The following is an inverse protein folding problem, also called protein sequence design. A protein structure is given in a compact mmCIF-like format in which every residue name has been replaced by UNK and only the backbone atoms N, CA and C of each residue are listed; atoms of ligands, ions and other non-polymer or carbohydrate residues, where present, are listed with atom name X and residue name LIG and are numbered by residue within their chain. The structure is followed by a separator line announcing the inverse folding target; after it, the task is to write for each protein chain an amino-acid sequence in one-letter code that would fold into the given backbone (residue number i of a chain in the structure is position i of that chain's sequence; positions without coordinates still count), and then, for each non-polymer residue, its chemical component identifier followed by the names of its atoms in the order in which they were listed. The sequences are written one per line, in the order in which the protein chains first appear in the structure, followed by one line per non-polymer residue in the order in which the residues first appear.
data_IF_853761092008
#
_entry.id   IF_853761092008
#
_cell.length_a   1.000
_cell.length_b   1.000
_cell.length_c   1.000
_cell.angle_alpha   90.00
_cell.angle_beta   90.00
_cell.angle_gamma   90.00
#
_symmetry.space_group_name_H-M   'P 1'
#
loop_
_entity.id
_entity.type
_entity.pdbx_description
1 polymer ?
#
# COMPACT_ATOMS: atom_id res chain seq x y z
N UNK A 1 5.49 -61.81 17.62
CA UNK A 1 5.18 -62.00 19.30
C UNK A 1 5.72 -60.74 20.10
N UNK A 2 4.37 -60.29 20.30
CA UNK A 2 4.41 -59.06 21.20
C UNK A 2 4.99 -57.63 20.64
N UNK A 3 3.86 -56.80 20.94
CA UNK A 3 2.91 -56.13 21.28
C UNK A 3 3.10 -55.89 23.56
N UNK A 4 3.68 -54.39 23.45
CA UNK A 4 2.73 -53.51 24.37
C UNK A 4 2.92 -52.66 24.31
N UNK A 5 1.77 -50.97 23.84
CA UNK A 5 1.35 -50.45 24.40
C UNK A 5 1.72 -49.12 24.77
N UNK A 6 1.38 -48.24 24.02
CA UNK A 6 0.47 -47.24 24.51
C UNK A 6 0.82 -46.07 26.32
N UNK A 7 0.96 -44.93 25.94
CA UNK A 7 -0.04 -43.49 25.62
C UNK A 7 0.35 -42.94 26.05
N UNK A 8 0.03 -41.59 25.24
CA UNK A 8 0.22 -40.07 26.03
C UNK A 8 1.50 -39.21 26.11
N UNK A 9 1.72 -38.08 25.41
CA UNK A 9 1.79 -36.64 25.30
C UNK A 9 1.47 -36.72 24.43
N UNK A 10 0.31 -35.78 23.66
CA UNK A 10 0.00 -34.65 23.01
C UNK A 10 1.19 -32.79 23.33
N UNK A 11 1.24 -32.19 22.08
CA UNK A 11 0.96 -31.08 21.69
C UNK A 11 1.95 -30.33 21.20
N UNK A 12 1.44 -29.28 20.08
CA UNK A 12 2.48 -28.14 19.35
C UNK A 12 3.16 -28.86 18.20
N UNK A 13 3.14 -29.24 16.65
CA UNK A 13 2.96 -27.96 15.88
C UNK A 13 1.54 -27.90 15.39
N UNK A 14 1.47 -26.46 14.99
CA UNK A 14 -0.17 -26.37 13.93
C UNK A 14 0.88 -25.26 13.20
N UNK A 15 1.51 -25.58 12.47
CA UNK A 15 2.10 -24.45 11.44
C UNK A 15 0.95 -24.17 10.36
N UNK A 16 0.95 -23.15 10.22
CA UNK A 16 -0.24 -22.41 9.32
C UNK A 16 0.58 -22.11 7.85
N UNK A 17 0.40 -22.66 7.13
CA UNK A 17 0.11 -23.09 5.68
C UNK A 17 -1.08 -23.81 4.99
N UNK A 18 -1.96 -22.78 4.39
CA UNK A 18 -3.10 -22.62 3.55
C UNK A 18 -2.19 -22.77 2.37
N UNK A 19 -2.66 -23.99 2.03
CA UNK A 19 -2.63 -24.64 0.59
C UNK A 19 -3.47 -23.71 -0.16
N UNK A 20 -3.12 -23.29 -1.24
CA UNK A 20 -4.12 -22.01 -1.84
C UNK A 20 -4.65 -22.67 -3.22
N UNK A 21 -4.49 -24.44 -3.23
CA UNK A 21 -4.75 -25.31 -3.88
C UNK A 21 -5.91 -25.96 -4.21
N UNK A 22 -7.00 -25.40 -2.86
CA UNK A 22 -8.24 -25.69 -2.57
C UNK A 22 -9.40 -24.52 -2.86
N UNK A 23 -9.34 -23.73 -3.53
CA UNK A 23 -10.14 -22.97 -3.96
C UNK A 23 -10.89 -23.31 -5.25
N UNK A 24 -10.84 -24.10 -5.97
CA UNK A 24 -10.72 -24.37 -7.19
C UNK A 24 -12.10 -25.67 -7.56
N UNK A 25 -12.51 -26.30 -6.14
CA UNK A 25 -12.86 -27.29 -6.05
C UNK A 25 -14.49 -27.46 -6.16
N UNK A 26 -15.40 -26.25 -5.64
CA UNK A 26 -16.03 -26.06 -5.10
C UNK A 26 -17.17 -26.95 -4.28
N UNK A 27 -16.30 -27.23 -3.62
CA UNK A 27 -17.03 -28.65 -2.18
C UNK A 27 -16.00 -27.76 -0.82
N UNK A 28 -17.08 -27.53 -0.02
CA UNK A 28 -16.57 -27.00 1.19
C UNK A 28 -15.63 -25.71 0.93
N UNK A 29 -16.16 -24.54 0.84
CA UNK A 29 -15.67 -23.33 1.35
C UNK A 29 -15.06 -23.45 3.22
N UNK A 30 -14.25 -22.98 3.22
CA UNK A 30 -13.40 -23.01 4.72
C UNK A 30 -13.71 -21.82 5.21
N UNK A 31 -14.64 -21.61 5.71
CA UNK A 31 -14.77 -20.33 6.92
C UNK A 31 -13.85 -19.22 7.06
N UNK A 32 -13.07 -17.99 6.76
CA UNK A 32 -12.18 -17.38 6.64
C UNK A 32 -12.82 -16.26 7.00
N UNK A 33 -11.53 -15.34 7.77
CA UNK A 33 -11.39 -13.79 8.06
C UNK A 33 -11.76 -13.10 6.70
N UNK A 34 -10.84 -12.98 5.69
CA UNK A 34 -11.07 -12.83 4.25
C UNK A 34 -11.38 -14.00 3.26
N UNK A 35 -12.55 -13.72 2.55
CA UNK A 35 -12.76 -14.58 1.52
C UNK A 35 -12.42 -13.96 -0.02
N UNK A 36 -12.42 -14.16 -0.95
CA UNK A 36 -12.50 -13.90 -2.43
C UNK A 36 -13.79 -14.39 -3.45
N UNK A 37 -14.26 -13.89 -4.31
CA UNK A 37 -15.15 -13.98 -4.83
C UNK A 37 -15.19 -13.63 -6.42
N UNK A 38 -15.17 -14.35 -7.44
CA UNK A 38 -15.03 -14.13 -8.99
C UNK A 38 -15.68 -13.44 -9.21
N UNK A 39 -16.11 -11.91 -9.38
CA UNK A 39 -16.86 -11.44 -10.53
C UNK A 39 -17.94 -12.00 -10.97
N UNK A 40 -18.96 -12.14 -11.01
CA UNK A 40 -20.05 -12.58 -12.45
C UNK A 40 -20.40 -13.98 -12.50
N UNK A 41 -19.82 -14.71 -11.18
CA UNK A 41 -19.66 -16.31 -10.73
C UNK A 41 -20.58 -16.68 -10.09
N UNK A 42 -21.57 -16.99 -10.02
CA UNK A 42 -22.44 -17.62 -8.48
C UNK A 42 -22.02 -17.71 -7.25
N UNK A 43 -21.79 -17.35 -6.01
CA UNK A 43 -20.71 -18.08 -5.37
C UNK A 43 -21.70 -18.57 -3.95
N UNK A 44 -21.25 -19.09 -3.02
CA UNK A 44 -21.78 -20.09 -1.67
C UNK A 44 -21.36 -19.60 -0.71
N UNK A 45 -21.62 -18.89 0.00
CA UNK A 45 -20.92 -18.51 1.32
C UNK A 45 -22.26 -19.28 2.56
N UNK A 46 -20.81 -20.17 2.90
CA UNK A 46 -21.70 -21.50 3.84
C UNK A 46 -21.51 -21.13 5.48
N UNK A 47 -22.45 -21.00 6.19
CA UNK A 47 -22.51 -20.20 7.97
C UNK A 47 -21.81 -21.52 8.33
N UNK A 48 -20.69 -21.19 10.04
CA UNK A 48 -20.22 -22.38 10.00
C UNK A 48 -21.01 -22.79 11.45
N UNK A 49 -22.19 -21.92 11.61
CA UNK A 49 -22.85 -21.82 12.79
C UNK A 49 -23.72 -23.09 12.92
N UNK A 50 -23.83 -24.01 14.16
CA UNK A 50 -24.87 -25.14 14.07
C UNK A 50 -26.21 -24.60 14.67
N UNK A 51 -27.28 -24.81 14.20
CA UNK A 51 -28.28 -24.80 14.83
C UNK A 51 -29.73 -23.80 13.63
N UNK A 52 -30.82 -24.76 13.56
CA UNK A 52 -30.97 -24.16 12.13
C UNK A 52 -31.90 -22.94 12.63
N UNK A 53 -32.11 -22.27 11.21
CA UNK A 53 -32.79 -20.44 11.14
C UNK A 53 -31.26 -19.34 11.09
N UNK A 54 -30.42 -19.84 10.09
CA UNK A 54 -29.65 -19.39 10.14
C UNK A 54 -29.71 -17.31 9.31
N UNK A 55 -30.11 -16.27 9.92
CA UNK A 55 -29.68 -14.77 9.04
C UNK A 55 -28.59 -15.04 8.52
N UNK A 56 -28.70 -13.93 7.36
CA UNK A 56 -27.65 -13.04 7.02
C UNK A 56 -27.63 -11.71 7.16
N UNK A 57 -26.75 -10.78 7.44
CA UNK A 57 -26.53 -9.30 7.04
C UNK A 57 -25.12 -9.18 6.26
N UNK A 58 -25.07 -8.06 5.54
CA UNK A 58 -24.09 -7.54 4.79
C UNK A 58 -24.25 -5.79 5.48
N UNK A 59 -22.93 -5.56 5.68
CA UNK A 59 -22.39 -4.64 6.16
C UNK A 59 -23.42 -3.77 7.30
N UNK A 60 -23.93 -4.97 8.27
CA UNK A 60 -24.89 -4.20 9.40
C UNK A 60 -26.06 -4.65 9.26
N UNK A 61 -26.35 -4.56 7.58
CA UNK A 61 -28.06 -4.20 6.99
C UNK A 61 -28.64 -5.94 6.63
N UNK A 62 -29.57 -6.46 7.14
CA UNK A 62 -30.39 -7.91 7.11
C UNK A 62 -30.50 -8.14 5.44
N UNK A 63 -30.20 -8.97 5.16
CA UNK A 63 -30.22 -9.54 4.02
C UNK A 63 -31.61 -9.99 3.38
N UNK A 64 -32.19 -9.78 2.80
CA UNK A 64 -33.35 -10.17 1.92
C UNK A 64 -33.30 -11.32 0.92
N UNK A 65 -34.30 -12.10 0.51
CA UNK A 65 -34.36 -13.77 -0.35
C UNK A 65 -34.56 -12.11 -1.58
N UNK A 66 -34.05 -12.72 -2.40
CA UNK A 66 -34.46 -11.82 -4.03
C UNK A 66 -34.18 -12.95 -4.93
N UNK A 67 -34.93 -13.04 -6.05
CA UNK A 67 -35.03 -14.33 -7.22
C UNK A 67 -34.25 -14.10 -8.36
N UNK A 68 -33.59 -12.69 -8.38
CA UNK A 68 -32.22 -12.40 -8.93
C UNK A 68 -30.91 -12.12 -8.31
N UNK A 69 -30.72 -11.89 -7.14
CA UNK A 69 -29.63 -11.44 -6.59
C UNK A 69 -29.14 -12.40 -5.05
N UNK A 70 -29.87 -12.90 -4.72
CA UNK A 70 -29.58 -13.70 -2.94
C UNK A 70 -30.66 -14.95 -3.40
N UNK A 71 -29.93 -15.71 -2.82
CA UNK A 71 -30.85 -17.22 -2.96
C UNK A 71 -30.85 -17.67 -1.55
N UNK A 72 -31.51 -17.93 -0.38
CA UNK A 72 -30.93 -18.09 0.97
C UNK A 72 -31.55 -19.98 1.15
N UNK A 73 -31.12 -20.49 1.37
CA UNK A 73 -30.95 -21.97 1.30
C UNK A 73 -32.34 -22.30 2.79
N UNK A 74 -33.11 -23.49 2.63
CA UNK A 74 -33.72 -24.02 3.79
C UNK A 74 -32.86 -24.12 4.76
N UNK A 75 -33.43 -23.60 6.40
CA UNK A 75 -32.62 -23.45 7.21
C UNK A 75 -30.92 -22.61 7.31
N UNK A 76 -31.36 -21.46 5.88
CA UNK A 76 -30.44 -20.57 5.94
C UNK A 76 -29.36 -20.39 5.63
N UNK A 77 -28.58 -21.17 5.38
CA UNK A 77 -27.01 -21.71 4.47
C UNK A 77 -27.27 -23.11 3.87
N UNK A 78 -26.52 -22.34 3.00
CA UNK A 78 -25.95 -21.60 2.26
C UNK A 78 -26.82 -20.20 1.35
N UNK A 79 -25.95 -19.15 1.61
CA UNK A 79 -26.04 -18.05 0.97
C UNK A 79 -25.57 -17.76 -0.49
N UNK A 80 -26.29 -17.66 -1.39
CA UNK A 80 -26.02 -17.67 -2.80
C UNK A 80 -26.24 -16.01 -3.41
N UNK A 81 -25.00 -15.70 -3.69
CA UNK A 81 -25.12 -14.22 -4.59
C UNK A 81 -24.76 -14.76 -6.45
N UNK A 82 -26.07 -14.53 -6.93
CA UNK A 82 -26.10 -15.23 -8.48
C UNK A 82 -24.96 -14.56 -9.14
N UNK A 83 -24.93 -13.41 -9.07
CA UNK A 83 -24.06 -12.35 -10.07
C UNK A 83 -23.39 -11.48 -9.07
N UNK A 84 -22.05 -11.91 -8.91
CA UNK A 84 -21.62 -10.95 -7.65
C UNK A 84 -20.38 -9.51 -8.73
N UNK A 85 -20.29 -8.49 -7.90
CA UNK A 85 -20.11 -7.46 -8.49
C UNK A 85 -19.34 -6.71 -7.15
N UNK A 86 -18.54 -5.78 -7.70
CA UNK A 86 -17.48 -4.76 -6.67
C UNK A 86 -18.89 -4.06 -6.04
N UNK A 87 -19.75 -3.93 -5.57
CA UNK A 87 -20.84 -3.62 -5.05
C UNK A 87 -20.98 -4.43 -3.56
N UNK A 88 -20.71 -5.43 -4.18
CA UNK A 88 -21.23 -6.71 -2.95
C UNK A 88 -19.99 -7.41 -2.23
N UNK A 89 -18.83 -6.70 -2.35
CA UNK A 89 -17.72 -6.87 -1.23
C UNK A 89 -17.76 -5.94 -0.25
N UNK A 90 -17.62 -6.52 0.92
CA UNK A 90 -17.51 -6.00 1.92
C UNK A 90 -17.78 -7.12 3.39
N UNK A 91 -18.13 -6.65 4.48
CA UNK A 91 -19.00 -7.55 5.58
C UNK A 91 -20.10 -8.37 5.66
N UNK A 92 -20.04 -9.52 5.77
CA UNK A 92 -21.07 -10.55 5.50
C UNK A 92 -21.10 -11.40 6.79
N UNK A 93 -22.27 -11.52 7.84
CA UNK A 93 -22.62 -12.02 8.72
C UNK A 93 -23.54 -12.75 8.89
N UNK A 94 -23.30 -14.28 9.68
CA UNK A 94 -24.50 -15.02 9.72
C UNK A 94 -24.80 -15.42 11.18
N UNK A 95 -25.86 -14.80 11.38
CA UNK A 95 -26.58 -15.57 12.63
C UNK A 95 -27.20 -16.40 13.44
N UNK A 96 -27.34 -17.10 14.39
CA UNK A 96 -28.38 -17.67 14.65
C UNK A 96 -29.74 -17.46 15.22
N UNK A 97 -30.64 -18.12 14.84
CA UNK A 97 -32.06 -16.95 15.23
C UNK A 97 -32.20 -16.16 16.74
N UNK A 98 -31.40 -16.87 17.61
CA UNK A 98 -31.19 -16.21 18.96
C UNK A 98 -30.48 -15.01 19.17
N UNK A 99 -29.33 -14.62 18.17
CA UNK A 99 -28.32 -13.93 18.60
C UNK A 99 -26.55 -14.44 19.19
N UNK A 100 -27.20 -15.33 19.91
CA UNK A 100 -26.19 -16.22 20.69
C UNK A 100 -25.10 -16.58 20.19
N UNK A 101 -24.97 -16.36 18.95
CA UNK A 101 -23.77 -16.38 18.29
C UNK A 101 -23.59 -16.00 16.46
N UNK A 102 -22.89 -15.06 16.42
CA UNK A 102 -22.49 -15.12 15.23
C UNK A 102 -21.15 -14.67 14.89
N UNK A 103 -20.63 -14.85 13.03
CA UNK A 103 -19.71 -15.11 12.47
C UNK A 103 -19.79 -14.58 11.18
N UNK A 104 -18.54 -13.66 11.27
CA UNK A 104 -18.42 -12.47 10.10
C UNK A 104 -17.41 -13.08 9.09
N UNK A 105 -17.14 -11.88 7.94
CA UNK A 105 -16.27 -12.81 7.06
C UNK A 105 -16.22 -11.36 5.99
N UNK A 106 -15.33 -10.78 5.71
CA UNK A 106 -15.23 -10.31 4.84
C UNK A 106 -14.67 -10.69 3.51
N UNK A 107 -15.52 -10.19 2.61
CA UNK A 107 -15.41 -10.73 1.17
C UNK A 107 -15.46 -9.49 0.16
N UNK A 108 -13.83 -10.06 -0.81
CA UNK A 108 -13.56 -8.76 -1.62
C UNK A 108 -14.04 -9.90 -2.89
N UNK A 109 -14.34 -8.50 -4.06
CA UNK A 109 -14.71 -9.36 -5.27
C UNK A 109 -13.48 -9.42 -5.77
N UNK A 110 -12.98 -10.17 -6.72
CA UNK A 110 -11.78 -10.70 -7.50
C UNK A 110 -12.25 -10.13 -8.97
N UNK A 111 -12.36 -9.17 -9.72
CA UNK A 111 -12.08 -8.97 -11.14
C UNK A 111 -12.23 -10.30 -11.76
N UNK A 112 -12.99 -10.99 -12.82
CA UNK A 112 -12.70 -12.10 -13.37
C UNK A 112 -11.44 -11.89 -14.88
N UNK A 113 -10.35 -12.00 -14.20
CA UNK A 113 -9.23 -12.63 -15.39
C UNK A 113 -9.68 -12.46 -16.74
N UNK A 114 -10.78 -12.66 -16.99
CA UNK A 114 -11.65 -12.57 -18.39
C UNK A 114 -12.79 -12.17 -18.77
N UNK A 115 -13.19 -11.11 -18.16
CA UNK A 115 -14.97 -10.65 -17.87
C UNK A 115 -14.08 -9.00 -17.62
N UNK A 116 -14.56 -8.56 -19.14
CA UNK A 116 -15.28 -7.12 -18.59
C UNK A 116 -16.65 -7.18 -17.97
N UNK A 117 -16.89 -6.16 -16.94
CA UNK A 117 -18.04 -6.27 -16.38
C UNK A 117 -19.44 -5.79 -17.19
N UNK A 118 -19.53 -5.55 -18.40
CA UNK A 118 -20.57 -5.27 -19.63
C UNK A 118 -20.28 -5.65 -21.03
N UNK A 119 -21.55 -5.90 -21.47
CA UNK A 119 -21.18 -5.64 -22.71
C UNK A 119 -21.30 -4.46 -23.29
N UNK A 120 -20.75 -4.15 -24.16
CA UNK A 120 -20.34 -2.59 -24.81
C UNK A 120 -20.84 -2.03 -25.94
N UNK A 121 -21.87 -1.43 -25.65
CA UNK A 121 -22.41 -0.57 -27.16
C UNK A 121 -22.03 0.57 -27.84
N UNK A 122 -21.22 0.32 -29.28
CA UNK A 122 -20.32 1.02 -29.67
C UNK A 122 -20.69 1.66 -30.73
N UNK A 123 -21.34 3.24 -30.87
CA UNK A 123 -21.02 4.09 -31.82
C UNK A 123 -20.28 4.32 -32.77
N UNK A 124 -20.31 3.90 -34.25
CA UNK A 124 -19.37 3.78 -35.42
C UNK A 124 -19.34 4.76 -36.48
N UNK A 125 -19.26 5.55 -36.98
CA UNK A 125 -18.97 6.49 -38.05
C UNK A 125 -18.71 5.28 -39.45
N UNK A 126 -19.11 5.49 -40.27
CA UNK A 126 -19.02 4.94 -41.59
C UNK A 126 -17.50 5.15 -42.39
N UNK A 127 -16.51 4.65 -42.61
CA UNK A 127 -15.22 4.75 -42.98
C UNK A 127 -14.31 5.00 -41.64
N UNK A 128 -14.55 4.86 -40.61
CA UNK A 128 -13.55 4.68 -39.47
C UNK A 128 -13.17 3.06 -39.19
N UNK A 129 -11.99 3.00 -38.23
CA UNK A 129 -11.70 1.63 -37.95
C UNK A 129 -12.15 1.62 -36.77
N UNK A 130 -12.73 0.39 -36.67
CA UNK A 130 -13.42 -0.29 -34.64
C UNK A 130 -12.49 -0.84 -34.46
N UNK A 131 -12.23 -0.64 -33.04
CA UNK A 131 -11.38 -1.42 -32.18
C UNK A 131 -12.28 -2.63 -31.32
N UNK A 132 -12.35 -3.49 -31.52
CA UNK A 132 -12.60 -4.55 -30.72
C UNK A 132 -11.44 -5.14 -29.78
N UNK A 133 -11.12 -4.76 -28.43
CA UNK A 133 -10.00 -5.57 -27.33
C UNK A 133 -10.61 -6.64 -26.32
N UNK A 134 -10.39 -8.08 -26.46
CA UNK A 134 -10.69 -8.64 -25.88
C UNK A 134 -10.65 -8.66 -23.96
N UNK A 135 -9.62 -7.77 -23.85
CA UNK A 135 -8.98 -7.31 -22.38
C UNK A 135 -8.70 -8.41 -21.34
N UNK A 136 -8.21 -9.62 -22.47
CA UNK A 136 -7.17 -10.59 -21.54
C UNK A 136 -5.94 -10.25 -20.55
N UNK A 137 -6.58 -9.85 -19.28
CA UNK A 137 -5.27 -8.98 -18.49
C UNK A 137 -4.54 -10.59 -17.34
N UNK A 138 -3.42 -10.55 -17.83
CA UNK A 138 -2.20 -11.58 -17.18
C UNK A 138 -2.40 -12.69 -18.17
N UNK A 139 -0.64 -13.65 -17.67
CA UNK A 139 -0.14 -14.86 -17.83
C UNK A 139 -0.79 -16.20 -17.87
N UNK A 140 -2.47 -15.88 -18.49
CA UNK A 140 -3.09 -16.96 -19.12
C UNK A 140 -2.40 -17.94 -20.12
N UNK A 141 -1.49 -18.91 -19.39
CA UNK A 141 -0.95 -19.97 -20.29
C UNK A 141 -1.05 -20.25 -21.24
N UNK A 142 -2.09 -21.39 -21.79
CA UNK A 142 -1.95 -21.58 -23.46
C UNK A 142 -3.64 -21.43 -22.76
N UNK A 143 -3.82 -20.30 -24.12
CA UNK A 143 -5.29 -20.06 -24.29
C UNK A 143 -5.89 -19.65 -25.85
N UNK A 144 -6.87 -19.90 -25.81
CA UNK A 144 -7.09 -19.51 -27.53
C UNK A 144 -8.28 -18.76 -27.64
N UNK A 145 -8.28 -17.87 -28.74
CA UNK A 145 -9.45 -16.42 -28.60
C UNK A 145 -9.76 -16.76 -30.03
N UNK A 146 -11.03 -16.87 -29.70
CA UNK A 146 -12.47 -16.92 -31.35
C UNK A 146 -12.86 -15.85 -31.25
N UNK A 147 -12.76 -14.95 -32.56
CA UNK A 147 -14.05 -14.09 -32.87
C UNK A 147 -15.34 -13.95 -33.69
N UNK A 148 -16.66 -14.26 -33.23
CA UNK A 148 -17.93 -14.02 -33.95
C UNK A 148 -17.87 -12.71 -34.06
N UNK A 149 -19.17 -12.63 -35.81
CA UNK A 149 -20.21 -11.58 -36.13
C UNK A 149 -21.22 -12.34 -35.80
N UNK A 150 -22.13 -11.97 -35.02
CA UNK A 150 -24.03 -12.64 -35.19
C UNK A 150 -23.72 -14.13 -34.77
N UNK A 151 -22.68 -14.98 -33.89
CA UNK A 151 -22.73 -15.67 -33.49
C UNK A 151 -21.86 -16.96 -34.86
N UNK A 152 -21.40 -15.98 -35.97
CA UNK A 152 -20.51 -16.75 -36.79
C UNK A 152 -19.21 -15.98 -37.22
N UNK A 153 -18.20 -17.58 -36.85
CA UNK A 153 -17.00 -17.36 -37.07
C UNK A 153 -16.11 -16.16 -37.93
N UNK A 154 -15.39 -15.59 -37.29
CA UNK A 154 -14.70 -14.38 -38.31
C UNK A 154 -13.82 -14.90 -38.26
N UNK A 155 -13.13 -15.62 -40.02
CA UNK A 155 -12.28 -15.80 -40.60
C UNK A 155 -11.19 -14.49 -40.38
N UNK A 156 -9.97 -14.65 -40.68
CA UNK A 156 -8.74 -13.64 -40.95
C UNK A 156 -9.22 -13.65 -42.76
N UNK A 157 -9.73 -12.37 -42.60
CA UNK A 157 -9.99 -12.01 -43.99
C UNK A 157 -8.75 -11.14 -44.95
N UNK A 158 -8.88 -10.80 -45.91
CA UNK A 158 -7.93 -10.02 -46.64
C UNK A 158 -8.30 -8.57 -46.36
N UNK A 159 -8.61 -7.85 -45.69
CA UNK A 159 -8.16 -6.38 -45.09
C UNK A 159 -9.54 -5.90 -44.28
N UNK A 160 -10.06 -6.96 -44.12
CA UNK A 160 -11.64 -5.91 -43.58
C UNK A 160 -11.83 -6.49 -41.92
N UNK A 161 -11.24 -7.74 -41.64
CA UNK A 161 -10.91 -7.78 -39.97
C UNK A 161 -9.23 -8.08 -40.14
N UNK A 162 -8.92 -7.16 -38.95
CA UNK A 162 -7.67 -7.33 -38.38
C UNK A 162 -7.17 -7.93 -37.26
N UNK A 163 -6.92 -8.90 -36.74
CA UNK A 163 -6.13 -9.37 -35.62
C UNK A 163 -4.82 -9.12 -34.79
N UNK A 164 -4.86 -8.34 -33.61
CA UNK A 164 -3.58 -7.91 -33.07
C UNK A 164 -2.90 -9.23 -32.03
N UNK A 165 -2.15 -9.53 -32.43
CA UNK A 165 -2.45 -11.03 -30.90
C UNK A 165 -1.35 -10.31 -29.98
N UNK A 166 -0.84 -9.30 -29.87
CA UNK A 166 0.11 -8.40 -28.64
C UNK A 166 -0.87 -7.87 -27.66
N UNK A 167 -2.25 -7.61 -28.18
CA UNK A 167 -3.62 -6.70 -27.02
C UNK A 167 -4.59 -7.59 -27.16
N UNK A 168 -4.80 -8.68 -27.99
CA UNK A 168 -5.76 -9.22 -28.16
C UNK A 168 -7.03 -8.54 -28.88
N UNK A 169 -6.43 -7.64 -29.55
CA UNK A 169 -7.43 -6.25 -30.25
C UNK A 169 -7.98 -7.39 -31.59
N UNK A 170 -9.27 -7.16 -31.92
CA UNK A 170 -9.76 -7.29 -33.22
C UNK A 170 -10.05 -5.67 -34.11
N UNK A 171 -9.64 -5.39 -34.98
CA UNK A 171 -9.72 -4.43 -35.66
C UNK A 171 -10.80 -4.55 -36.74
N UNK A 172 -12.17 -3.61 -37.24
CA UNK A 172 -13.24 -3.83 -38.30
C UNK A 172 -12.82 -2.54 -38.82
N UNK A 173 -11.81 -2.79 -40.32
CA UNK A 173 -11.38 -1.75 -40.60
C UNK A 173 -12.66 -1.25 -41.97
N UNK A 174 -12.88 0.23 -41.76
CA UNK A 174 -13.23 0.83 -42.84
C UNK A 174 -14.95 0.88 -42.18
N UNK A 175 -15.47 0.89 -41.44
CA UNK A 175 -16.41 0.54 -40.88
C UNK A 175 -17.76 0.98 -42.00
N UNK A 176 -18.11 -0.22 -42.49
CA UNK A 176 -20.08 0.00 -43.04
C UNK A 176 -20.97 -0.32 -42.18
N UNK A 177 -21.87 0.58 -42.47
CA UNK A 177 -23.46 0.39 -41.87
C UNK A 177 -24.07 -1.06 -42.08
N UNK A 178 -23.43 -2.00 -42.72
CA UNK A 178 -23.63 -3.45 -43.09
C UNK A 178 -22.70 -4.41 -41.97
N UNK A 179 -21.71 -3.67 -41.31
CA UNK A 179 -20.85 -4.06 -40.03
C UNK A 179 -21.50 -4.05 -39.09
N UNK A 180 -22.54 -3.38 -38.68
CA UNK A 180 -23.18 -3.15 -37.84
C UNK A 180 -23.74 -4.15 -37.48
N UNK A 181 -23.31 -4.59 -36.08
CA UNK A 181 -24.00 -5.91 -35.33
C UNK A 181 -23.31 -6.06 -34.16
N UNK A 182 -23.66 -7.45 -33.65
CA UNK A 182 -23.28 -8.31 -32.32
C UNK A 182 -21.91 -8.57 -32.77
N UNK A 183 -20.87 -8.42 -32.15
CA UNK A 183 -19.76 -9.25 -32.12
C UNK A 183 -18.82 -9.69 -30.46
N UNK A 184 -18.50 -10.63 -31.13
CA UNK A 184 -18.25 -11.68 -29.40
C UNK A 184 -16.97 -12.17 -29.96
N UNK A 185 -15.80 -11.79 -28.65
CA UNK A 185 -14.48 -12.66 -28.63
C UNK A 185 -14.84 -13.64 -27.41
N UNK A 186 -14.32 -15.35 -28.35
CA UNK A 186 -14.41 -16.11 -27.33
C UNK A 186 -13.28 -17.10 -26.81
N UNK A 187 -12.57 -16.41 -25.61
CA UNK A 187 -11.72 -17.23 -25.05
C UNK A 187 -11.45 -18.51 -24.40
N UNK A 188 -11.09 -19.15 -25.00
CA UNK A 188 -10.74 -20.54 -24.11
C UNK A 188 -9.71 -20.98 -23.73
N UNK A 189 -9.41 -21.49 -22.55
CA UNK A 189 -8.42 -21.39 -21.25
C UNK A 189 -8.85 -23.14 -20.49
N UNK A 190 -7.86 -23.72 -20.78
CA UNK A 190 -8.43 -24.94 -19.72
C UNK A 190 -9.50 -25.41 -20.27
N UNK A 191 -10.80 -25.53 -19.36
CA UNK A 191 -12.10 -26.14 -19.68
C UNK A 191 -13.03 -24.93 -19.53
N UNK A 192 -12.70 -23.65 -19.52
CA UNK A 192 -13.21 -22.75 -19.23
C UNK A 192 -13.26 -22.30 -20.59
N UNK A 193 -14.81 -21.74 -21.48
CA UNK A 193 -14.97 -20.89 -22.23
C UNK A 193 -15.18 -19.33 -21.69
N UNK A 194 -15.15 -18.21 -22.04
CA UNK A 194 -15.40 -16.99 -21.81
C UNK A 194 -15.57 -16.09 -22.96
N UNK A 195 -16.82 -15.53 -23.11
CA UNK A 195 -17.01 -14.80 -23.80
C UNK A 195 -17.47 -13.10 -23.69
N UNK A 196 -16.83 -12.49 -24.48
CA UNK A 196 -16.66 -10.74 -24.01
C UNK A 196 -18.14 -10.28 -25.58
N UNK A 197 -18.75 -9.69 -25.51
CA UNK A 197 -20.22 -9.24 -26.86
C UNK A 197 -19.43 -7.69 -26.45
N UNK A 198 -19.64 -7.38 -27.86
CA UNK A 198 -19.59 -5.86 -28.02
C UNK A 198 -21.03 -5.67 -29.08
N UNK A 199 -21.57 -4.29 -29.52
CA UNK A 199 -22.55 -4.26 -29.69
C UNK A 199 -21.97 -2.84 -30.75
N UNK A 200 -22.04 -3.09 -32.08
CA UNK A 200 -21.62 -1.80 -32.93
C UNK A 200 -23.21 -1.59 -33.57
N UNK A 201 -23.07 -0.63 -33.30
CA UNK A 201 -24.43 0.49 -34.56
C UNK A 201 -23.68 1.47 -34.96
N UNK A 202 -24.49 1.80 -35.81
CA UNK A 202 -24.06 3.12 -36.89
C UNK A 202 -24.16 4.68 -36.08
N UNK A 203 -23.26 5.25 -35.94
CA UNK A 203 -23.78 6.26 -35.53
C UNK A 203 -22.96 7.98 -36.44
N UNK A 204 -23.36 8.96 -35.82
CA UNK A 204 -22.50 10.26 -36.14
C UNK A 204 -21.06 9.77 -35.57
N UNK A 205 -21.54 9.88 -34.13
CA UNK A 205 -19.90 10.60 -33.44
C UNK A 205 -19.18 9.45 -33.30
N UNK A 206 -17.69 8.77 -33.60
CA UNK A 206 -17.07 7.65 -33.00
C UNK A 206 -16.74 8.06 -31.05
N UNK A 207 -17.94 7.12 -30.90
CA UNK A 207 -17.46 6.21 -29.36
C UNK A 207 -16.51 5.35 -29.07
N UNK A 208 -15.55 5.43 -30.00
CA UNK A 208 -14.78 4.26 -30.37
C UNK A 208 -13.26 4.36 -29.23
N UNK A 209 -13.28 3.74 -28.22
CA UNK A 209 -12.18 3.28 -27.22
C UNK A 209 -12.08 2.17 -27.08
N UNK A 210 -10.54 1.72 -27.54
CA UNK A 210 -9.65 0.58 -26.64
C UNK A 210 -9.65 0.63 -24.92
N UNK A 211 -10.72 0.05 -24.64
CA UNK A 211 -11.03 0.01 -23.11
C UNK A 211 -10.08 -0.80 -22.48
N UNK A 212 -9.57 -1.65 -22.85
CA UNK A 212 -8.48 -2.62 -22.37
C UNK A 212 -6.94 -1.86 -22.55
N UNK A 213 -6.72 -1.31 -23.10
CA UNK A 213 -5.79 -0.12 -22.73
C UNK A 213 -6.54 0.97 -21.74
N UNK A 214 -5.96 0.58 -20.06
CA UNK A 214 -6.36 1.04 -18.98
C UNK A 214 -6.98 2.47 -19.56
N UNK A 215 -7.93 3.06 -19.61
CA UNK A 215 -8.09 4.58 -19.63
C UNK A 215 -7.39 5.32 -18.49
N UNK A 216 -5.61 6.29 -18.73
CA UNK A 216 -5.96 6.91 -17.67
C UNK A 216 -6.33 8.53 -17.97
N UNK A 217 -7.97 7.94 -18.78
CA UNK A 217 -8.69 9.11 -19.17
C UNK A 217 -10.20 9.21 -18.33
N UNK A 218 -10.59 8.03 -17.21
CA UNK A 218 -11.23 8.47 -15.98
C UNK A 218 -10.17 9.06 -14.77
N UNK A 219 -10.64 10.36 -14.29
CA UNK A 219 -10.16 10.70 -13.36
C UNK A 219 -9.88 9.80 -12.31
N UNK A 220 -9.16 8.26 -12.14
CA UNK A 220 -9.20 7.89 -11.01
C UNK A 220 -8.83 8.29 -10.10
N UNK A 221 -10.06 8.79 -8.90
CA UNK A 221 -9.28 9.61 -8.23
C UNK A 221 -8.34 9.00 -7.12
N UNK A 222 -7.06 8.83 -7.04
CA UNK A 222 -6.45 8.37 -6.01
C UNK A 222 -6.53 9.00 -4.83
N UNK A 223 -6.38 7.87 -3.79
CA UNK A 223 -7.02 8.16 -2.43
C UNK A 223 -5.32 7.97 -1.42
N UNK A 224 -5.21 8.86 -0.85
CA UNK A 224 -3.70 8.67 0.21
C UNK A 224 -3.97 8.30 1.10
N UNK A 225 -3.35 7.22 1.82
CA UNK A 225 -3.25 6.35 2.67
C UNK A 225 -1.80 6.65 3.68
N UNK A 226 -2.17 7.24 4.65
CA UNK A 226 -0.86 7.35 5.32
C UNK A 226 -0.74 5.81 6.55
N UNK A 227 0.61 5.31 6.14
CA UNK A 227 1.12 4.38 7.13
C UNK A 227 2.37 4.98 8.43
N UNK A 228 2.06 4.60 8.99
CA UNK A 228 3.24 5.32 10.39
C UNK A 228 3.69 3.53 11.09
N UNK A 229 5.60 3.63 10.64
CA UNK A 229 5.86 2.59 11.59
C UNK A 229 7.53 2.38 11.90
N UNK A 230 8.20 1.16 12.70
CA UNK A 230 9.15 0.97 13.20
C UNK A 230 9.52 0.12 11.93
N UNK A 231 10.87 0.70 11.51
CA UNK A 231 11.51 -0.10 10.12
C UNK A 231 12.36 -1.06 11.51
N UNK A 232 12.53 -2.39 11.09
CA UNK A 232 13.79 -3.09 11.17
C UNK A 232 14.68 -3.67 10.17
N UNK A 233 15.95 -3.02 9.83
CA UNK A 233 16.78 -3.52 9.05
C UNK A 233 17.60 -5.27 9.91
N UNK A 234 17.42 -5.98 9.46
CA UNK A 234 18.49 -7.61 9.76
C UNK A 234 18.07 -7.22 11.36
N UNK A 235 16.95 -7.22 11.84
CA UNK A 235 16.50 -7.40 13.21
C UNK A 235 16.92 -5.90 14.18
N UNK A 236 17.38 -5.51 13.62
CA UNK A 236 17.90 -3.90 14.45
C UNK A 236 16.96 -3.18 14.01
N UNK A 237 16.69 -2.16 14.83
CA UNK A 237 16.18 -0.84 14.24
C UNK A 237 16.88 0.24 13.56
N UNK A 238 15.79 0.81 12.50
CA UNK A 238 16.50 1.76 11.50
C UNK A 238 17.31 2.70 11.88
N UNK A 239 18.33 2.73 11.80
CA UNK A 239 18.74 4.13 12.52
C UNK A 239 18.61 5.48 11.25
N UNK A 240 18.52 6.31 11.92
CA UNK A 240 18.21 7.32 11.39
C UNK A 240 19.39 8.23 10.69
N UNK A 241 18.97 8.31 9.62
CA UNK A 241 19.86 9.52 8.86
C UNK A 241 19.51 10.65 7.71
N UNK A 242 19.78 11.86 7.95
CA UNK A 242 19.31 12.54 8.15
C UNK A 242 18.93 12.80 6.05
N UNK A 243 19.69 12.41 5.60
CA UNK A 243 19.77 11.60 3.67
C UNK A 243 18.37 11.26 3.53
N UNK A 244 17.86 10.20 4.66
CA UNK A 244 16.38 9.36 3.77
C UNK A 244 15.57 10.61 4.14
N UNK A 245 15.39 11.99 4.48
CA UNK A 245 14.58 13.53 4.14
C UNK A 245 14.65 13.83 2.96
N UNK A 246 15.86 13.86 2.42
CA UNK A 246 16.63 14.29 1.01
C UNK A 246 15.80 13.99 -0.09
N UNK A 247 15.11 14.92 -0.45
CA UNK A 247 14.93 14.27 -1.80
C UNK A 247 15.47 14.24 -3.17
N UNK A 248 15.66 13.10 -3.64
CA UNK A 248 16.54 12.44 -4.71
C UNK A 248 17.85 11.70 -4.06
N UNK A 249 18.11 11.75 -2.35
CA UNK A 249 19.56 10.88 -2.21
C UNK A 249 19.11 9.54 -2.32
N UNK A 250 20.22 8.65 -2.44
CA UNK A 250 20.41 7.27 -2.64
C UNK A 250 20.24 6.87 -1.41
N UNK A 251 19.97 7.61 0.07
CA UNK A 251 19.44 6.76 1.10
C UNK A 251 18.45 6.91 1.17
N UNK A 252 17.71 7.83 0.40
CA UNK A 252 15.92 7.97 0.40
C UNK A 252 15.78 6.99 -0.23
N UNK A 253 15.86 7.30 -1.55
CA UNK A 253 15.62 6.33 -2.72
C UNK A 253 15.75 4.51 -2.25
N UNK A 254 17.23 4.07 -1.49
CA UNK A 254 16.77 2.58 -1.01
C UNK A 254 16.12 2.10 -0.12
N UNK A 255 15.79 3.37 0.82
CA UNK A 255 14.95 2.81 2.09
C UNK A 255 13.35 2.86 1.35
N UNK A 256 13.12 3.69 0.45
CA UNK A 256 11.88 3.60 -0.20
C UNK A 256 11.11 2.17 -0.95
N UNK A 257 12.59 2.27 -2.10
CA UNK A 257 12.57 0.80 -2.54
C UNK A 257 12.08 -0.83 -1.69
N UNK A 258 13.18 -0.56 -0.84
CA UNK A 258 13.24 -1.76 0.20
C UNK A 258 11.23 -1.59 0.62
N UNK A 259 11.09 -0.23 1.27
CA UNK A 259 9.63 0.01 2.14
C UNK A 259 8.31 -0.60 1.48
N UNK A 260 8.51 0.13 -0.22
CA UNK A 260 7.62 0.01 -0.83
C UNK A 260 7.58 -1.41 -1.64
N UNK A 261 8.39 -2.15 -1.75
CA UNK A 261 8.80 -3.56 -2.41
C UNK A 261 8.08 -4.42 -1.02
N UNK A 262 8.30 -4.07 -0.34
CA UNK A 262 7.98 -4.83 0.79
C UNK A 262 6.29 -4.68 1.57
N UNK A 263 5.95 -3.33 1.21
CA UNK A 263 4.21 -3.06 1.23
C UNK A 263 3.68 -3.89 0.15
N UNK A 264 3.79 -3.63 -0.85
CA UNK A 264 3.60 -4.53 -2.16
C UNK A 264 3.59 -5.84 -2.07
N UNK A 265 5.08 -6.81 -1.12
CA UNK A 265 4.38 -8.55 -0.93
C UNK A 265 3.82 -8.29 0.00
N UNK A 266 3.55 -7.55 1.51
CA UNK A 266 3.05 -7.66 2.61
C UNK A 266 1.50 -7.68 2.46
N UNK A 267 0.59 -7.32 1.56
CA UNK A 267 -0.47 -7.14 1.46
C UNK A 267 -1.59 -8.48 1.21
N UNK A 268 -2.51 -8.45 2.21
CA UNK A 268 -3.30 -9.43 1.97
C UNK A 268 -4.05 -9.84 1.03
N UNK A 269 -4.52 -9.17 0.26
CA UNK A 269 -5.54 -8.86 -1.07
C UNK A 269 -4.78 -9.56 -2.41
N UNK A 270 -4.19 -10.68 -2.07
CA UNK A 270 -2.97 -11.50 -2.95
C UNK A 270 -3.60 -11.95 -4.11
N UNK A 271 -4.79 -12.14 -4.44
CA UNK A 271 -5.70 -12.56 -5.75
C UNK A 271 -5.97 -11.14 -6.72
N UNK A 272 -5.87 -9.44 -5.81
CA UNK A 272 -6.63 -8.60 -5.87
C UNK A 272 -5.27 -7.30 -6.67
N UNK A 273 -3.84 -8.65 -6.26
CA UNK A 273 -2.16 -7.21 -6.32
C UNK A 273 -2.12 -7.12 -7.83
N UNK A 274 -2.66 -8.67 -8.65
CA UNK A 274 -2.13 -8.30 -10.25
C UNK A 274 -3.22 -6.82 -11.15
N UNK A 275 -4.20 -6.57 -10.25
CA UNK A 275 -5.04 -6.02 -10.73
C UNK A 275 -4.83 -4.67 -10.70
N UNK A 276 -4.57 -4.24 -9.25
CA UNK A 276 -4.54 -3.08 -8.56
C UNK A 276 -3.14 -2.87 -8.14
N UNK A 277 -2.42 -1.96 -8.71
CA UNK A 277 -0.92 -1.90 -7.86
C UNK A 277 -1.05 -0.43 -6.98
N UNK A 278 -1.01 -0.41 -5.81
CA UNK A 278 -0.81 0.85 -4.60
C UNK A 278 0.61 1.60 -5.25
N UNK A 279 0.43 2.99 -5.73
CA UNK A 279 1.86 3.99 -5.35
C UNK A 279 2.37 3.98 -4.27
N UNK A 280 3.32 3.89 -3.83
CA UNK A 280 4.15 3.88 -2.33
C UNK A 280 5.27 5.20 -2.46
N UNK A 281 5.17 5.93 -1.59
CA UNK A 281 6.34 6.85 -1.46
C UNK A 281 6.45 6.93 -0.13
N UNK A 282 7.62 6.65 0.42
CA UNK A 282 8.04 7.59 1.69
C UNK A 282 8.04 8.81 2.13
N UNK A 283 7.09 9.49 3.23
CA UNK A 283 6.83 11.25 3.22
C UNK A 283 8.29 11.67 3.89
N UNK A 284 8.25 11.16 5.23
CA UNK A 284 9.40 11.38 5.95
C UNK A 284 10.36 10.23 7.29
N UNK A 285 11.07 10.26 7.41
CA UNK A 285 11.77 9.64 8.21
C UNK A 285 11.44 10.38 9.73
N UNK A 286 10.99 9.74 11.00
CA UNK A 286 11.28 11.03 11.98
C UNK A 286 12.40 10.45 12.60
N UNK A 287 13.02 11.94 13.41
CA UNK A 287 14.33 12.13 13.13
C UNK A 287 14.80 11.55 14.97
N UNK A 288 13.21 11.67 15.58
CA UNK A 288 13.37 11.36 17.17
C UNK A 288 13.02 10.05 17.29
N UNK A 289 12.34 9.34 16.96
CA UNK A 289 11.50 7.71 17.23
C UNK A 289 12.01 7.26 16.12
N UNK A 290 12.61 7.25 14.36
CA UNK A 290 13.15 6.36 13.55
C UNK A 290 11.70 5.82 12.70
N UNK A 291 10.92 6.35 13.31
CA UNK A 291 9.31 5.87 12.89
C UNK A 291 9.79 6.58 11.18
N UNK A 292 9.13 5.60 10.02
CA UNK A 292 8.40 6.05 8.69
C UNK A 292 7.49 5.81 8.38
N UNK A 293 6.87 7.42 7.78
CA UNK A 293 5.76 7.57 7.22
C UNK A 293 5.75 7.29 6.01
N UNK A 294 4.59 6.58 5.81
CA UNK A 294 4.77 6.26 4.20
C UNK A 294 2.78 6.52 3.50
N UNK A 295 3.00 7.07 2.62
CA UNK A 295 2.10 7.81 2.18
C UNK A 295 1.78 6.37 0.64
N UNK A 296 0.19 6.13 0.79
CA UNK A 296 -0.05 4.87 -0.54
C UNK A 296 -1.11 5.48 -1.25
N UNK A 297 -1.24 5.58 -2.34
CA UNK A 297 -2.23 5.90 -3.25
C UNK A 297 -2.93 4.58 -4.14
N UNK A 298 -4.11 4.92 -3.85
CA UNK A 298 -4.57 3.32 -4.42
C UNK A 298 -6.15 3.96 -4.98
N UNK A 299 -6.43 3.41 -6.21
CA UNK A 299 -7.38 4.01 -7.09
C UNK A 299 -8.65 3.73 -6.37
N UNK A 300 -9.77 4.44 -6.19
CA UNK A 300 -10.93 4.08 -6.13
C UNK A 300 -11.57 2.95 -6.57
N UNK A 301 -10.89 2.51 -7.90
CA UNK A 301 -11.34 1.16 -8.16
C UNK A 301 -11.22 -0.19 -7.42
N UNK A 302 -9.80 0.23 -7.10
CA UNK A 302 -9.68 -0.99 -5.94
C UNK A 302 -9.86 -1.21 -4.84
N UNK A 303 -10.56 0.12 -4.41
CA UNK A 303 -11.01 -0.48 -2.52
C UNK A 303 -12.56 -0.59 -2.97
N UNK A 304 -13.34 -0.16 -3.90
CA UNK A 304 -14.60 -0.91 -4.14
C UNK A 304 -14.69 -1.85 -4.34
N UNK A 305 -13.50 -3.05 -5.11
CA UNK A 305 -13.23 -4.51 -4.69
C UNK A 305 -13.14 -5.25 -3.77
N UNK A 306 -12.69 -4.39 -2.67
CA UNK A 306 -12.27 -4.84 -1.65
C UNK A 306 -13.77 -4.27 -0.70
N UNK A 307 -14.77 -3.56 -0.75
CA UNK A 307 -15.76 -3.80 -0.22
C UNK A 307 -15.71 -2.07 0.48
N UNK A 308 -14.73 -1.66 0.29
CA UNK A 308 -14.41 -0.16 1.12
C UNK A 308 -15.92 0.94 0.27
N UNK A 309 -17.05 1.49 0.86
CA UNK A 309 -17.17 2.66 0.61
C UNK A 309 -16.75 4.02 1.03
N UNK A 310 -17.19 4.94 -0.06
CA UNK A 310 -16.62 6.43 0.66
C UNK A 310 -16.83 6.99 1.85
N UNK A 311 -16.86 6.57 2.72
CA UNK A 311 -17.28 7.54 4.24
C UNK A 311 -16.23 7.42 4.92
N UNK A 312 -15.95 8.62 5.43
CA UNK A 312 -14.48 9.19 6.20
C UNK A 312 -14.31 8.11 7.36
N UNK A 313 -13.11 7.40 7.45
CA UNK A 313 -13.10 6.75 8.32
C UNK A 313 -11.78 5.44 7.39
N UNK A 314 -12.31 5.41 6.42
CA UNK A 314 -11.94 4.21 6.27
C UNK A 314 -10.11 4.08 5.68
N UNK A 315 -9.78 5.25 5.76
CA UNK A 315 -8.27 5.14 5.97
C UNK A 315 -7.62 4.25 7.15
N UNK A 316 -8.18 3.92 7.91
CA UNK A 316 -7.50 3.22 9.16
C UNK A 316 -8.19 1.42 8.96
N UNK A 317 -9.26 1.20 8.18
CA UNK A 317 -9.91 0.17 8.02
C UNK A 317 -9.18 -0.46 6.83
N UNK A 318 -8.94 0.44 5.59
CA UNK A 318 -8.23 -0.31 4.58
C UNK A 318 -6.95 -0.93 4.98
N UNK A 319 -5.60 0.02 5.90
CA UNK A 319 -4.76 -0.41 5.81
C UNK A 319 -4.65 -1.70 7.16
N UNK A 320 -5.73 -1.07 8.27
CA UNK A 320 -5.63 -1.94 9.13
C UNK A 320 -6.24 -3.76 8.24
N UNK A 321 -7.00 -3.66 7.22
CA UNK A 321 -7.35 -4.59 6.34
C UNK A 321 -6.44 -5.35 5.83
N UNK A 322 -5.86 -4.95 4.89
CA UNK A 322 -4.97 -5.38 4.25
C UNK A 322 -3.21 -5.46 4.65
N UNK A 323 -2.98 -4.94 5.95
CA UNK A 323 -1.89 -4.98 6.30
C UNK A 323 -2.13 -5.50 7.70
N UNK A 324 -3.39 -6.08 8.10
CA UNK A 324 -3.38 -6.35 9.93
C UNK A 324 -2.16 -7.37 10.27
N UNK A 325 -1.43 -7.99 11.02
CA UNK A 325 -0.98 -8.70 12.15
C UNK A 325 0.11 -9.39 11.28
N UNK A 326 1.13 -8.32 10.69
CA UNK A 326 2.30 -8.17 10.02
C UNK A 326 3.35 -8.91 10.82
N UNK A 327 3.34 -9.80 11.62
CA UNK A 327 4.46 -10.72 12.58
C UNK A 327 4.87 -11.71 12.02
N UNK A 328 5.58 -11.65 11.28
CA UNK A 328 6.11 -12.32 10.20
C UNK A 328 7.83 -12.39 10.55
N UNK A 329 8.35 -13.65 10.55
CA UNK A 329 9.60 -14.13 11.24
C UNK A 329 11.02 -13.41 10.66
N UNK A 330 11.78 -13.02 11.55
CA UNK A 330 12.74 -12.62 11.44
C UNK A 330 13.22 -11.04 11.12
N UNK A 331 12.32 -10.47 9.93
CA UNK A 331 12.37 -8.31 10.67
C UNK A 331 10.65 -8.06 10.52
N UNK A 332 10.49 -6.59 10.95
CA UNK A 332 9.32 -6.48 11.29
C UNK A 332 9.23 -5.05 10.81
N UNK A 333 8.06 -4.68 10.20
CA UNK A 333 7.24 -3.50 10.07
C UNK A 333 5.89 -3.81 11.26
N UNK A 334 5.96 -3.36 11.77
CA UNK A 334 4.89 -2.63 13.22
C UNK A 334 4.30 -1.29 12.15
N UNK A 335 3.41 -1.22 11.16
CA UNK A 335 2.19 -0.68 10.67
C UNK A 335 0.88 0.12 11.56
N UNK A 336 0.95 1.21 12.30
CA UNK A 336 -0.04 1.97 12.50
C UNK A 336 -0.36 2.68 11.75
N UNK A 337 -2.11 2.97 12.01
CA UNK A 337 -2.37 4.34 11.26
C UNK A 337 -2.78 5.42 11.56
N UNK A 338 -1.74 6.63 11.07
CA UNK A 338 -1.60 7.82 11.78
C UNK A 338 -3.15 8.24 12.03
N UNK A 339 -3.41 8.09 13.78
CA UNK A 339 -4.36 9.25 14.51
C UNK A 339 -3.99 10.17 14.74
N UNK A 340 -4.97 11.06 14.90
CA UNK A 340 -4.66 12.63 15.49
C UNK A 340 -3.75 12.42 16.46
N UNK A 341 -3.95 11.97 17.77
CA UNK A 341 -3.48 11.63 19.07
C UNK A 341 -2.11 11.03 18.52
N UNK A 342 -2.24 10.26 17.76
CA UNK A 342 -0.93 9.76 17.66
C UNK A 342 0.00 10.76 16.83
N UNK A 343 -0.47 11.47 15.69
CA UNK A 343 0.31 12.86 15.16
C UNK A 343 0.93 13.63 16.06
N UNK A 344 0.01 14.01 16.96
CA UNK A 344 0.23 14.91 17.93
C UNK A 344 1.05 15.31 18.79
N UNK A 345 1.77 13.45 19.33
CA UNK A 345 2.30 13.22 20.37
C UNK A 345 4.07 13.14 19.92
N UNK A 346 4.00 12.82 18.55
CA UNK A 346 5.21 12.82 18.02
C UNK A 346 5.90 13.79 17.12
N UNK A 347 4.89 14.94 17.12
CA UNK A 347 5.32 16.09 16.46
C UNK A 347 6.98 16.79 17.20
N UNK A 348 7.61 16.97 15.98
CA UNK A 348 8.86 17.24 16.67
C UNK A 348 9.45 18.62 15.91
N UNK A 349 10.20 19.51 16.24
CA UNK A 349 11.04 20.57 15.72
C UNK A 349 12.43 20.12 15.53
N UNK A 350 12.88 20.63 14.41
CA UNK A 350 14.87 20.80 13.76
C UNK A 350 14.91 21.84 13.56
N UNK A 351 16.12 22.26 14.41
CA UNK A 351 17.06 23.54 14.24
C UNK A 351 18.53 22.92 13.54
N UNK A 352 19.23 23.51 12.93
CA UNK A 352 20.22 23.31 12.34
C UNK A 352 21.65 24.20 12.77
N UNK A 353 22.66 23.50 13.39
CA UNK A 353 24.41 24.19 14.13
C UNK A 353 25.08 24.21 12.60
N UNK A 354 25.56 25.57 12.41
CA UNK A 354 26.69 25.49 11.44
C UNK A 354 27.53 26.20 12.15
N UNK A 355 29.23 25.41 11.61
CA UNK A 355 30.34 25.46 12.36
C UNK A 355 31.98 24.88 11.92
N UNK A 356 32.69 25.06 12.78
CA UNK A 356 34.05 24.14 12.40
C UNK A 356 34.40 23.65 14.06
N UNK A 357 35.02 22.64 13.58
CA UNK A 357 35.50 21.65 14.16
C UNK A 357 37.01 21.22 14.62
N UNK A 358 37.53 21.94 15.88
CA UNK A 358 39.29 21.26 15.93
C UNK A 358 39.01 20.62 16.77
N UNK A 359 40.19 19.98 16.46
CA UNK A 359 40.84 18.78 17.24
C UNK A 359 42.15 18.70 17.24
N UNK A 360 42.43 18.76 18.49
CA UNK A 360 43.96 18.88 19.37
C UNK A 360 44.39 19.56 18.41
N UNK A 361 44.31 20.93 18.77
CA UNK A 361 44.51 22.31 18.10
C UNK A 361 44.64 22.62 16.86
N UNK A 362 43.97 21.52 15.77
CA UNK A 362 44.29 21.99 14.12
C UNK A 362 42.82 21.74 13.72
N UNK A 363 41.94 22.72 12.71
CA UNK A 363 40.66 22.65 12.52
C UNK A 363 40.64 21.24 11.36
N UNK A 364 39.49 20.63 11.81
CA UNK A 364 39.10 19.29 11.25
C UNK A 364 38.99 19.74 9.19
N UNK A 365 39.73 19.20 8.60
CA UNK A 365 39.22 19.34 6.86
C UNK A 365 38.52 18.69 6.18
N UNK A 366 37.28 19.02 5.50
CA UNK A 366 37.09 18.33 4.87
C UNK A 366 37.63 17.17 3.94
N UNK A 367 36.76 15.39 3.95
CA UNK A 367 37.73 14.88 3.48
C UNK A 367 36.29 13.44 3.09
N UNK A 368 36.39 13.09 2.12
CA UNK A 368 35.06 12.74 1.34
C UNK A 368 34.66 11.21 2.06
N UNK A 369 35.25 11.17 3.05
CA UNK A 369 35.00 9.74 3.89
C UNK A 369 34.26 10.17 4.61
N UNK A 370 33.98 11.65 4.91
CA UNK A 370 32.45 11.83 6.22
C UNK A 370 31.45 11.65 5.21
N UNK A 371 31.24 11.60 3.56
CA UNK A 371 30.11 11.58 2.66
C UNK A 371 29.46 10.43 2.98
N UNK A 372 30.13 9.12 3.31
CA UNK A 372 29.49 8.05 2.89
C UNK A 372 29.22 7.87 5.27
N UNK A 373 27.78 7.77 5.38
CA UNK A 373 27.26 7.30 6.23
C UNK A 373 27.32 6.11 7.05
N UNK A 374 27.57 5.19 6.08
CA UNK A 374 27.84 3.83 6.82
C UNK A 374 29.10 3.73 7.49
N UNK A 375 30.33 4.78 6.93
CA UNK A 375 31.59 4.74 7.42
C UNK A 375 31.72 4.60 8.78
N UNK A 376 33.19 4.26 9.39
CA UNK A 376 33.78 4.21 10.47
C UNK A 376 33.75 5.57 10.64
N UNK A 377 34.47 6.46 9.48
CA UNK A 377 34.83 7.97 10.02
C UNK A 377 33.95 8.54 9.74
N UNK A 378 32.78 8.41 9.91
CA UNK A 378 31.32 9.30 9.37
C UNK A 378 30.61 8.86 11.37
N UNK A 379 30.66 7.40 11.54
CA UNK A 379 30.35 7.44 12.62
C UNK A 379 31.09 8.17 13.75
N UNK A 380 32.60 7.95 13.93
CA UNK A 380 33.44 9.12 15.12
C UNK A 380 33.01 10.00 14.96
N UNK A 381 32.92 11.17 13.82
CA UNK A 381 32.97 12.17 13.80
C UNK A 381 31.70 12.48 14.62
N UNK A 382 30.04 11.75 13.82
CA UNK A 382 29.08 12.33 14.05
C UNK A 382 29.02 12.15 16.13
N UNK A 383 29.73 10.87 16.52
CA UNK A 383 30.02 11.09 17.90
C UNK A 383 30.83 11.94 18.84
N UNK A 384 31.96 12.38 18.63
CA UNK A 384 32.96 13.44 18.46
C UNK A 384 31.52 14.70 18.59
N UNK A 385 30.68 15.21 17.64
CA UNK A 385 30.17 16.49 17.25
C UNK A 385 28.92 16.35 18.44
N UNK A 386 28.59 15.10 18.38
CA UNK A 386 27.34 15.23 19.63
C UNK A 386 27.56 14.45 20.42
N UNK A 387 28.54 13.94 21.27
CA UNK A 387 28.81 13.86 22.35
C UNK A 387 29.24 15.26 23.31
N UNK A 388 29.96 16.50 21.89
CA UNK A 388 30.55 17.55 22.72
C UNK A 388 29.15 18.47 22.91
N UNK A 389 28.35 18.46 21.73
CA UNK A 389 27.04 19.27 22.34
C UNK A 389 26.27 18.63 23.03
N UNK A 390 26.11 17.20 23.52
CA UNK A 390 25.54 16.77 24.74
C UNK A 390 25.83 17.34 25.89
N UNK A 391 27.61 17.91 25.94
CA UNK A 391 27.88 17.90 27.02
C UNK A 391 27.12 19.58 27.37
N UNK A 392 26.96 19.96 26.38
CA UNK A 392 26.86 21.42 26.70
C UNK A 392 25.40 21.65 27.28
N UNK A 393 24.49 20.35 26.15
CA UNK A 393 22.80 20.72 26.67
C UNK A 393 22.82 20.47 28.31
N UNK A 394 23.58 18.88 28.45
CA UNK A 394 23.19 18.52 30.52
C UNK A 394 23.97 19.13 31.44
N UNK A 395 24.63 20.66 30.72
CA UNK A 395 25.28 21.87 31.45
C UNK A 395 24.67 22.76 31.68
N UNK A 396 23.26 23.05 30.60
CA UNK A 396 22.37 24.17 30.20
C UNK A 396 21.61 24.12 31.39
N UNK A 397 20.49 25.25 31.95
CA UNK A 397 19.74 25.52 33.20
C UNK A 397 18.32 24.92 32.36
N UNK A 398 18.12 24.96 31.03
CA UNK A 398 17.01 24.57 30.80
C UNK A 398 17.15 23.14 29.44
N UNK A 399 17.88 23.47 28.45
CA UNK A 399 17.89 22.38 27.86
C UNK A 399 18.26 21.03 28.83
N UNK A 400 19.06 20.90 29.97
CA UNK A 400 19.08 20.00 30.51
C UNK A 400 17.90 18.72 30.83
N UNK A 401 16.94 19.56 30.68
CA UNK A 401 15.55 19.04 30.58
C UNK A 401 14.93 18.71 29.85
N UNK A 402 15.24 18.85 28.76
CA UNK A 402 14.91 18.83 26.98
C UNK A 402 15.71 17.59 26.23
N UNK A 403 15.24 16.12 25.77
CA UNK A 403 16.11 15.57 25.18
C UNK A 403 16.58 15.79 23.81
N UNK A 404 17.35 15.77 23.38
CA UNK A 404 17.51 16.72 21.82
C UNK A 404 18.22 15.27 21.37
N UNK A 405 17.79 14.99 20.01
CA UNK A 405 18.53 14.00 19.22
C UNK A 405 19.82 14.79 18.29
N UNK A 406 21.15 14.79 18.28
CA UNK A 406 22.05 15.19 17.17
C UNK A 406 22.51 14.11 16.87
N UNK A 407 22.49 14.73 15.10
CA UNK A 407 23.10 13.85 14.05
C UNK A 407 23.60 14.96 13.16
N UNK A 408 25.31 14.62 13.12
CA UNK A 408 25.54 15.89 11.51
C UNK A 408 25.43 15.27 10.58
N UNK A 409 24.95 16.16 9.87
CA UNK A 409 23.94 16.80 8.42
C UNK A 409 24.93 16.69 7.20
N UNK A 410 26.16 17.45 7.00
CA UNK A 410 26.77 17.19 6.34
C UNK A 410 28.78 17.89 7.03
N UNK A 411 29.23 17.91 5.64
CA UNK A 411 30.70 18.49 5.54
C UNK A 411 30.84 19.20 4.71
N UNK A 412 31.06 20.25 4.43
CA UNK A 412 30.79 21.17 3.15
C UNK A 412 32.49 21.11 2.31
N UNK A 413 32.64 21.72 1.47
CA UNK A 413 34.01 21.74 0.97
C UNK A 413 34.90 23.08 1.58
N UNK A 414 34.49 23.89 2.23
CA UNK A 414 34.78 24.37 3.04
C UNK A 414 35.16 24.47 4.52
N UNK A 415 34.90 22.84 4.84
CA UNK A 415 35.05 22.27 6.17
C UNK A 415 34.23 22.72 7.37
N UNK A 416 33.08 23.32 6.88
CA UNK A 416 31.72 23.63 7.16
C UNK A 416 30.83 22.40 7.64
N UNK A 417 31.12 22.19 9.03
CA UNK A 417 29.68 21.24 9.25
C UNK A 417 28.24 22.08 9.72
N UNK A 418 27.87 21.20 9.26
CA UNK A 418 26.36 21.34 9.16
C UNK A 418 26.10 20.48 10.46
N UNK A 419 24.89 20.56 11.65
CA UNK A 419 24.44 19.43 12.51
C UNK A 419 23.17 19.40 12.52
N UNK A 420 22.41 18.53 12.71
CA UNK A 420 20.52 18.54 13.02
C UNK A 420 20.35 18.38 14.36
N UNK A 421 19.70 19.62 15.27
CA UNK A 421 19.41 19.14 16.44
C UNK A 421 17.58 18.73 16.20
N UNK A 422 16.84 17.40 16.68
CA UNK A 422 15.54 17.18 16.70
C UNK A 422 15.41 17.24 17.84
N UNK A 423 14.06 17.46 18.59
CA UNK A 423 13.35 17.19 19.88
C UNK A 423 11.69 16.98 19.39
N UNK A 424 11.35 16.40 20.18
CA UNK A 424 9.80 16.09 20.37
C UNK A 424 8.95 17.66 21.02
N UNK A 425 7.88 17.97 20.43
CA UNK A 425 7.44 19.16 20.73
C UNK A 425 7.16 19.16 21.84
N UNK A 426 6.48 17.72 22.71
CA UNK A 426 6.16 17.54 24.57
C UNK A 426 7.13 17.78 25.03
N UNK A 427 8.34 17.58 24.83
CA UNK A 427 9.27 17.57 25.29
C UNK A 427 10.13 18.85 25.41
N UNK A 428 10.08 19.77 24.47
CA UNK A 428 9.99 21.11 24.34
C UNK A 428 9.24 22.06 25.32
N UNK A 429 7.49 21.62 25.25
CA UNK A 429 6.59 22.19 26.04
C UNK A 429 6.81 21.77 27.12
N UNK A 430 7.92 21.07 27.84
CA UNK A 430 7.98 20.04 29.37
C UNK A 430 9.04 21.16 29.94
N UNK A 431 9.88 21.25 28.85
CA UNK A 431 11.03 21.93 29.43
C UNK A 431 10.70 23.78 29.26
N UNK A 432 9.74 24.39 28.71
CA UNK A 432 9.39 25.67 28.41
C UNK A 432 9.89 26.15 27.91
N UNK A 433 9.70 25.84 26.54
CA UNK A 433 10.73 25.75 25.06
C UNK A 433 9.73 26.26 23.95
N UNK A 434 9.67 26.75 23.22
CA UNK A 434 9.16 27.60 22.03
C UNK A 434 8.85 26.02 21.02
N UNK A 435 8.08 25.88 20.32
CA UNK A 435 7.65 24.78 19.42
C UNK A 435 7.68 25.24 18.29
N UNK A 436 7.31 26.45 17.79
CA UNK A 436 7.69 27.07 16.10
C UNK A 436 9.49 27.15 16.34
N UNK A 437 9.85 27.30 14.99
CA UNK A 437 11.27 27.38 14.15
C UNK A 437 11.91 28.50 14.33
N UNK A 438 10.82 29.37 14.81
CA UNK A 438 12.20 30.63 14.49
C UNK A 438 12.19 31.21 16.26
N UNK A 439 11.10 30.85 16.93
CA UNK A 439 11.80 31.22 17.99
C UNK A 439 12.63 30.49 19.22
N UNK A 440 12.56 28.62 18.34
CA UNK A 440 13.15 27.84 18.65
C UNK A 440 14.80 28.15 18.53
N UNK A 441 14.80 29.10 17.08
CA UNK A 441 16.30 29.30 16.66
C UNK A 441 17.02 30.29 17.45
N UNK A 442 16.16 31.98 17.99
CA UNK A 442 16.61 32.46 18.98
C UNK A 442 17.16 31.52 20.53
N UNK A 443 15.87 30.49 21.10
CA UNK A 443 16.25 30.09 22.43
C UNK A 443 17.45 29.22 22.66
N UNK A 444 17.94 28.78 21.04
CA UNK A 444 19.16 27.94 20.98
C UNK A 444 20.23 29.12 20.75
N UNK A 445 20.30 30.19 20.15
CA UNK A 445 21.45 30.98 20.29
C UNK A 445 21.94 31.63 21.60
N UNK A 446 20.47 31.69 22.13
CA UNK A 446 20.86 32.30 24.01
C UNK A 446 21.48 30.92 24.63
N UNK A 447 20.85 29.90 24.51
CA UNK A 447 21.44 28.23 24.85
C UNK A 447 23.14 28.41 24.30
N UNK A 448 23.50 28.79 22.71
CA UNK A 448 24.96 28.70 22.71
C UNK A 448 25.98 29.42 22.76
N UNK A 449 25.23 31.02 23.29
CA UNK A 449 26.63 31.99 23.96
C UNK A 449 26.48 31.62 25.44
N UNK A 450 26.03 30.58 26.11
CA UNK A 450 26.44 30.13 26.97
C UNK A 450 27.18 28.49 27.67
N UNK A 451 26.98 28.66 26.46
CA UNK A 451 27.54 26.83 26.20
C UNK A 451 29.49 26.62 26.39
N UNK A 452 29.84 25.90 26.73
CA UNK A 452 31.22 25.79 26.87
C UNK A 452 31.83 24.75 25.48
N UNK A 453 32.15 25.80 24.63
CA UNK A 453 32.46 25.19 23.22
C UNK A 453 33.64 24.37 23.23
N UNK A 454 34.80 24.20 24.13
CA UNK A 454 35.29 23.18 24.53
C UNK A 454 35.58 22.21 25.33
N UNK A 455 35.76 20.74 24.73
CA UNK A 455 35.95 19.50 25.79
C UNK A 455 37.21 19.10 25.70
N UNK A 456 38.21 19.07 26.73
CA UNK A 456 39.30 18.31 26.68
C UNK A 456 39.92 19.67 24.87
N UNK A 457 40.91 18.56 24.11
CA UNK A 457 41.15 18.65 23.41
C UNK A 457 40.47 19.81 21.91
N UNK A 458 39.03 19.43 21.86
CA UNK A 458 37.89 19.53 20.55
C UNK A 458 37.28 20.85 21.45
N UNK A 459 36.96 21.65 20.14
CA UNK A 459 36.38 22.61 20.24
C UNK A 459 35.60 23.05 18.87
N UNK A 460 34.36 22.84 19.13
CA UNK A 460 33.71 23.31 17.90
C UNK A 460 32.98 24.63 18.45
N UNK A 461 32.87 25.88 17.09
CA UNK A 461 32.70 26.56 17.23
C UNK A 461 31.29 26.78 16.51
N UNK A 462 30.14 27.13 16.61
CA UNK A 462 28.68 27.25 15.78
C UNK A 462 27.92 28.52 16.04
N UNK A 463 27.28 28.30 14.91
CA UNK A 463 25.50 29.41 15.00
C UNK A 463 24.65 28.86 14.27
N UNK A 464 23.45 28.65 14.81
CA UNK A 464 22.21 28.65 14.84
C UNK A 464 22.14 28.92 12.96
N UNK A 465 21.43 27.89 12.20
CA UNK A 465 20.91 28.60 10.94
C UNK A 465 19.23 27.71 11.33
N UNK A 466 18.47 28.51 10.18
CA UNK A 466 17.34 28.31 10.08
C UNK A 466 17.12 27.50 8.99
N UNK A 467 15.93 26.20 8.95
CA UNK A 467 16.06 25.27 7.68
C UNK A 467 15.92 25.81 6.41
N UNK A 468 15.38 26.78 5.90
CA UNK A 468 15.13 27.15 5.11
C UNK A 468 17.01 28.03 4.31
N UNK A 469 17.44 28.21 5.20
CA UNK A 469 19.22 28.07 4.70
C UNK A 469 20.19 27.13 4.24
N UNK A 470 19.32 26.32 4.60
CA UNK A 470 20.16 24.77 4.04
C UNK A 470 19.89 24.46 2.54
N UNK A 471 18.78 25.05 1.92
CA UNK A 471 18.28 25.21 0.55
C UNK A 471 18.83 25.97 -0.52
N UNK A 472 19.54 26.71 -0.12
CA UNK A 472 20.29 27.83 -0.73
C UNK A 472 21.93 27.75 -1.11
#
# INVERSE_FOLDING_TARGET
MGLLSRSLLTTVVLAVCIDVSLAATGEASIWAPIMFMESSKPFHLWCPLSGGDIKWSFQNNVLQPTPRRYLISSGGSPLTILSPAKRDAGNYTCSSRNQLAENSTWLMIVPSVLFAEHGHILDAVTGADVFLSCCVKQELGVFSIKWRKGGNIIQKSDGKYRFSPEDYTMTVVNFQPSDAHDYTCEIRYQHEVVTRNFRIRSGDTNNLMNECAYPTSKRDFLREFVLIGKVKRWGRPLAYNPQMNVLGSQSREELNTAICLYLQDARKDTLLKPYFDIQCEIFEVNPVTGEVTTRLLVTDEHLLYMGFEWITGGSNNFANSIFHNLVYAQAQYEFQTQTFEYKQKNMYQTVFLEGKLNVRHSDMLYNRRYENWNSKAFSELNETVCTLIESWRVNDIIFRHCPVTCVVYEMDLNSTLAVQLSALEKDLRQASLPTDEDSLVDSIEFWLKRANTRSGDTIYTSKVISSSKLTE
#
